data_IF_316079985142
#
_entry.id   IF_316079985142
#
_cell.length_a   1.000
_cell.length_b   1.000
_cell.length_c   1.000
_cell.angle_alpha   90.00
_cell.angle_beta   90.00
_cell.angle_gamma   90.00
#
_symmetry.space_group_name_H-M   'P 1'
#
loop_
_entity.id
_entity.type
_entity.pdbx_description
1 polymer ?
#
# COMPACT_ATOMS: atom_id res chain seq x y z
N UNK A 1 -14.88 6.41 -10.81
CA UNK A 1 -15.14 8.05 -11.24
C UNK A 1 -15.76 8.84 -9.93
N UNK A 2 -17.03 8.43 -9.78
CA UNK A 2 -17.91 9.33 -8.75
C UNK A 2 -18.35 8.98 -7.50
N UNK A 3 -17.25 7.99 -6.85
CA UNK A 3 -16.89 8.07 -5.55
C UNK A 3 -16.74 9.15 -4.77
N UNK A 4 -17.33 9.57 -3.17
CA UNK A 4 -17.34 10.74 -2.77
C UNK A 4 -17.42 11.54 -3.44
N UNK A 5 -18.32 11.60 -4.75
CA UNK A 5 -19.19 13.36 -4.91
C UNK A 5 -20.65 13.56 -4.13
N UNK A 6 -20.86 13.62 -3.33
CA UNK A 6 -22.61 13.94 -3.19
C UNK A 6 -22.60 15.16 -3.13
N UNK A 7 -23.43 15.67 -3.16
CA UNK A 7 -23.76 17.06 -3.04
C UNK A 7 -23.40 17.99 -1.88
N UNK A 8 -23.61 16.93 -0.55
CA UNK A 8 -23.07 17.65 0.89
C UNK A 8 -21.80 18.18 0.44
N UNK A 9 -20.41 17.42 -0.43
CA UNK A 9 -19.24 17.72 -0.37
C UNK A 9 -19.05 18.66 -1.54
N UNK A 10 -19.72 18.31 -2.67
CA UNK A 10 -19.33 19.33 -3.14
C UNK A 10 -19.86 20.91 -3.59
N UNK A 11 -21.02 20.87 -3.31
CA UNK A 11 -21.88 22.49 -3.15
C UNK A 11 -22.40 22.49 -4.56
N UNK A 12 -22.59 21.71 -5.40
CA UNK A 12 -22.92 21.92 -6.56
C UNK A 12 -21.35 21.80 -7.22
N UNK A 13 -20.64 21.77 -7.32
CA UNK A 13 -19.42 21.89 -8.15
C UNK A 13 -18.95 20.53 -8.74
N UNK A 14 -18.46 19.94 -9.33
CA UNK A 14 -17.84 18.78 -9.98
C UNK A 14 -16.91 17.78 -8.87
N UNK A 15 -16.06 18.45 -8.41
CA UNK A 15 -14.99 18.09 -7.25
C UNK A 15 -15.62 18.82 -5.88
N UNK A 16 -15.19 18.06 -5.11
CA UNK A 16 -15.37 18.79 -3.58
C UNK A 16 -14.53 19.81 -3.53
N UNK A 17 -15.04 20.72 -2.39
CA UNK A 17 -14.58 21.71 -2.44
C UNK A 17 -12.57 21.79 -1.24
N UNK A 18 -12.39 22.81 -1.40
CA UNK A 18 -11.01 22.56 -0.53
C UNK A 18 -11.53 23.61 0.97
N UNK A 19 -11.60 23.27 1.68
CA UNK A 19 -12.22 23.66 2.93
C UNK A 19 -11.17 23.86 3.75
N UNK A 20 -10.28 24.78 4.18
CA UNK A 20 -8.84 24.87 5.03
C UNK A 20 -9.94 25.16 6.37
N UNK A 21 -9.76 24.81 7.23
CA UNK A 21 -9.99 25.40 8.61
C UNK A 21 -9.20 24.67 9.86
N UNK A 22 -9.48 25.57 11.11
CA UNK A 22 -8.91 25.05 12.12
C UNK A 22 -10.03 25.21 12.52
N UNK A 23 -10.44 26.30 12.71
CA UNK A 23 -11.77 26.42 14.29
C UNK A 23 -13.28 26.33 12.68
N UNK A 24 -14.08 26.01 13.48
CA UNK A 24 -15.48 26.40 12.71
C UNK A 24 -16.63 27.16 13.41
N UNK A 25 -17.28 27.79 13.11
CA UNK A 25 -18.42 28.99 14.12
C UNK A 25 -19.56 28.06 14.46
N UNK A 26 -20.48 28.05 14.92
CA UNK A 26 -21.40 27.53 15.24
C UNK A 26 -22.84 29.02 15.68
N UNK A 27 -23.34 28.99 15.10
CA UNK A 27 -24.76 30.02 14.81
C UNK A 27 -25.58 29.92 16.66
N UNK A 28 -25.32 28.98 17.07
CA UNK A 28 -25.83 28.81 18.38
C UNK A 28 -25.27 27.29 19.27
N UNK A 29 -25.81 27.50 20.82
CA UNK A 29 -25.19 26.69 21.77
C UNK A 29 -25.84 25.52 20.90
N UNK A 30 -27.49 25.31 20.64
CA UNK A 30 -28.24 24.15 19.98
C UNK A 30 -26.93 23.50 19.05
N UNK A 31 -26.47 24.37 18.26
CA UNK A 31 -25.62 23.73 17.14
C UNK A 31 -24.12 23.22 17.44
N UNK A 32 -23.64 24.28 18.29
CA UNK A 32 -22.72 23.34 19.01
C UNK A 32 -22.91 22.42 19.72
N UNK A 33 -23.88 22.31 20.38
CA UNK A 33 -24.70 20.74 21.41
C UNK A 33 -24.50 19.32 20.01
N UNK A 34 -25.53 19.57 19.05
CA UNK A 34 -25.26 18.78 17.73
C UNK A 34 -24.37 18.32 17.09
N UNK A 35 -22.97 18.98 16.94
CA UNK A 35 -21.73 19.24 16.27
C UNK A 35 -21.34 18.23 17.06
N UNK A 36 -20.72 18.66 18.55
CA UNK A 36 -20.49 17.83 19.84
C UNK A 36 -20.56 16.52 19.50
N UNK A 37 -22.19 16.09 19.63
CA UNK A 37 -22.39 14.84 19.57
C UNK A 37 -22.30 14.09 18.30
N UNK A 38 -21.90 14.61 17.31
CA UNK A 38 -22.49 14.28 15.94
C UNK A 38 -20.64 14.21 15.52
N UNK A 39 -19.54 14.52 16.16
CA UNK A 39 -18.64 15.14 15.40
C UNK A 39 -17.50 13.68 15.06
N UNK A 40 -18.38 12.47 15.17
CA UNK A 40 -17.57 11.15 14.94
C UNK A 40 -18.25 10.91 13.23
N UNK A 41 -19.53 11.48 12.79
CA UNK A 41 -20.53 11.56 11.98
C UNK A 41 -20.21 12.04 10.41
N UNK A 42 -18.93 12.57 10.31
CA UNK A 42 -18.61 13.56 9.05
C UNK A 42 -19.86 14.93 9.73
N UNK A 43 -19.79 14.95 10.82
CA UNK A 43 -20.36 16.82 11.18
C UNK A 43 -18.93 17.88 11.29
N UNK A 44 -19.25 18.78 10.58
CA UNK A 44 -18.36 20.13 10.90
C UNK A 44 -18.64 20.27 12.63
N UNK A 45 -17.20 20.45 12.79
CA UNK A 45 -16.89 20.42 14.21
C UNK A 45 -15.31 21.26 14.73
N UNK A 46 -14.57 20.70 14.22
CA UNK A 46 -13.13 21.18 14.55
C UNK A 46 -12.14 20.65 13.62
N UNK A 47 -11.41 21.39 13.17
CA UNK A 47 -10.76 21.13 11.80
C UNK A 47 -9.85 20.23 11.34
N UNK A 48 -9.07 19.95 12.73
CA UNK A 48 -8.39 18.47 12.91
C UNK A 48 -9.11 17.13 13.09
N UNK A 49 -10.56 16.87 13.19
CA UNK A 49 -11.43 16.40 13.09
C UNK A 49 -12.11 16.19 11.13
N UNK A 50 -11.59 16.78 10.47
CA UNK A 50 -11.57 17.07 8.85
C UNK A 50 -12.93 18.14 8.77
N UNK A 51 -12.79 18.16 7.29
CA UNK A 51 -13.86 19.16 6.91
C UNK A 51 -14.43 18.93 6.12
N UNK A 52 -15.06 19.05 4.96
CA UNK A 52 -15.97 18.65 3.40
C UNK A 52 -14.99 18.08 2.85
N UNK A 53 -13.57 18.68 2.65
CA UNK A 53 -12.82 17.98 1.77
C UNK A 53 -12.63 16.72 2.12
N UNK A 54 -12.14 16.60 3.13
CA UNK A 54 -11.35 15.38 4.53
C UNK A 54 -12.97 14.23 4.06
N UNK A 55 -14.08 14.59 4.23
CA UNK A 55 -15.02 13.77 4.15
C UNK A 55 -15.70 13.24 2.79
N UNK A 56 -15.35 13.79 2.05
CA UNK A 56 -15.60 13.69 0.79
C UNK A 56 -14.28 12.70 0.25
N UNK A 57 -13.49 12.59 0.24
CA UNK A 57 -12.09 11.64 0.41
C UNK A 57 -12.25 10.01 1.44
N UNK A 58 -13.02 10.25 2.61
CA UNK A 58 -13.05 9.35 2.96
C UNK A 58 -14.43 8.39 2.80
N UNK A 59 -15.62 9.24 1.93
CA UNK A 59 -16.32 8.79 1.43
C UNK A 59 -15.79 7.74 0.44
N UNK A 60 -15.03 8.90 -0.25
CA UNK A 60 -14.93 8.06 -1.59
C UNK A 60 -13.27 6.48 -1.65
N UNK A 61 -12.94 6.70 -0.43
CA UNK A 61 -12.17 5.46 -0.59
C UNK A 61 -13.03 4.19 0.24
N UNK A 62 -14.07 4.31 1.05
CA UNK A 62 -14.66 3.46 1.72
C UNK A 62 -15.98 2.95 0.51
N UNK A 63 -16.52 3.87 -0.34
CA UNK A 63 -17.05 3.41 -1.66
C UNK A 63 -15.85 2.64 -2.58
N UNK A 64 -14.55 3.01 -2.59
CA UNK A 64 -13.88 1.94 -2.95
C UNK A 64 -13.48 1.14 -2.73
N UNK A 65 -13.16 0.71 -1.53
CA UNK A 65 -12.96 -0.16 -0.86
C UNK A 65 -13.88 -1.43 -0.18
N UNK A 66 -15.00 -0.91 -0.29
CA UNK A 66 -16.40 -1.49 0.57
C UNK A 66 -16.35 -1.47 1.73
N UNK A 67 -15.64 -0.15 2.20
CA UNK A 67 -15.47 -0.10 4.28
C UNK A 67 -16.33 0.39 4.55
N UNK A 68 -16.96 0.25 5.80
CA UNK A 68 -17.58 1.23 6.56
C UNK A 68 -16.89 2.49 7.11
N UNK A 69 -15.71 2.51 7.20
CA UNK A 69 -14.77 4.04 7.33
C UNK A 69 -13.31 4.04 6.73
N UNK A 70 -13.28 5.03 6.88
CA UNK A 70 -11.66 5.69 6.31
C UNK A 70 -11.05 6.78 7.23
N UNK A 71 -10.29 6.19 7.91
CA UNK A 71 -8.94 7.04 8.31
C UNK A 71 -8.21 8.17 7.63
N UNK A 72 -7.65 9.01 7.36
CA UNK A 72 -6.15 9.92 7.11
C UNK A 72 -5.03 10.03 7.50
N UNK A 73 -4.26 9.62 7.07
CA UNK A 73 -2.92 10.00 7.85
C UNK A 73 -2.03 10.42 7.03
N UNK A 74 -0.77 11.45 7.28
CA UNK A 74 0.15 12.12 7.21
C UNK A 74 1.31 11.51 5.82
N UNK A 75 0.78 10.31 6.30
CA UNK A 75 1.56 9.13 4.81
C UNK A 75 1.18 7.69 5.25
N UNK A 76 1.73 6.85 4.51
CA UNK A 76 1.20 5.47 4.71
C UNK A 76 2.25 4.75 5.79
N UNK A 77 3.56 5.21 6.31
CA UNK A 77 4.14 4.65 7.49
C UNK A 77 3.21 5.21 8.43
N UNK A 78 2.73 5.87 8.76
CA UNK A 78 1.70 6.34 9.85
C UNK A 78 0.53 5.87 9.88
N UNK A 79 0.09 5.90 8.62
CA UNK A 79 -1.22 4.92 8.13
C UNK A 79 -1.13 3.38 8.81
N UNK A 80 0.39 2.29 8.87
CA UNK A 80 0.07 1.52 9.28
C UNK A 80 0.76 1.12 10.47
N UNK A 81 1.53 1.95 11.27
CA UNK A 81 1.65 2.20 12.78
C UNK A 81 0.91 2.25 13.42
N UNK A 82 -0.15 3.55 12.95
CA UNK A 82 -1.42 3.63 13.50
C UNK A 82 -2.44 2.71 13.91
N UNK A 83 -2.50 2.42 12.42
CA UNK A 83 -3.74 0.88 12.10
C UNK A 83 -3.28 0.09 13.52
N UNK A 84 -1.92 -0.82 13.41
CA UNK A 84 -1.22 -1.58 14.16
C UNK A 84 -1.77 -0.82 16.00
N UNK A 85 -1.29 0.36 16.15
CA UNK A 85 -1.41 0.86 17.55
C UNK A 85 -2.79 1.06 18.14
N UNK A 86 -3.91 1.21 17.31
CA UNK A 86 -5.16 0.76 17.26
C UNK A 86 -5.56 -0.25 18.55
N UNK A 87 -5.23 -1.22 18.19
CA UNK A 87 -5.49 -2.91 18.63
C UNK A 87 -4.84 -3.34 18.86
N UNK A 88 -3.49 -3.00 19.55
CA UNK A 88 -2.71 -3.90 20.51
C UNK A 88 -2.34 -3.23 21.72
N UNK A 89 -2.59 -3.92 22.84
CA UNK A 89 -1.95 -3.74 23.85
C UNK A 89 -0.39 -4.42 24.63
N UNK A 90 0.04 -3.82 25.72
CA UNK A 90 1.29 -4.81 26.22
C UNK A 90 0.47 -6.34 26.57
N UNK A 91 1.52 -7.07 26.48
CA UNK A 91 1.98 -8.78 26.09
C UNK A 91 0.66 -8.76 24.72
N UNK A 92 0.40 -8.67 23.83
CA UNK A 92 -0.33 -8.73 22.78
C UNK A 92 0.86 -9.29 22.18
N UNK A 93 0.77 -10.37 20.63
CA UNK A 93 1.17 -10.73 19.72
C UNK A 93 1.22 -10.52 18.37
N UNK A 94 1.96 -10.00 17.71
CA UNK A 94 1.63 -9.68 16.02
C UNK A 94 2.31 -10.50 15.17
N UNK A 95 1.74 -11.39 13.96
CA UNK A 95 2.08 -11.80 13.28
C UNK A 95 2.02 -11.02 11.89
N UNK A 96 3.53 -11.07 11.21
CA UNK A 96 3.41 -10.37 10.31
C UNK A 96 4.23 -10.50 9.39
N UNK A 97 3.84 -10.99 7.55
CA UNK A 97 4.60 -11.26 6.98
C UNK A 97 5.73 -10.51 6.75
N UNK A 98 6.87 -12.10 6.41
CA UNK A 98 8.51 -11.30 6.46
C UNK A 98 8.77 -11.10 5.10
N UNK A 99 7.58 -10.18 4.12
CA UNK A 99 7.58 -10.14 3.16
C UNK A 99 7.09 -8.04 3.16
N UNK A 100 6.46 -7.24 3.91
CA UNK A 100 6.04 -6.32 4.97
C UNK A 100 7.68 -5.74 4.33
N UNK A 101 6.77 -4.15 3.60
CA UNK A 101 7.70 -2.91 3.48
C UNK A 101 8.77 -2.93 4.92
N UNK A 102 9.69 -2.48 4.58
CA UNK A 102 11.00 -2.81 5.86
C UNK A 102 10.59 -1.36 6.63
N UNK A 103 10.09 0.08 6.83
CA UNK A 103 9.79 0.65 8.23
C UNK A 103 8.63 -0.28 8.40
N UNK A 104 8.02 -0.88 7.67
CA UNK A 104 6.36 -1.68 8.56
C UNK A 104 7.19 -2.77 9.65
N UNK A 105 7.87 -3.59 9.38
CA UNK A 105 8.83 -4.25 10.07
C UNK A 105 9.94 -3.43 11.19
N UNK A 106 10.75 -2.18 10.87
CA UNK A 106 11.09 -1.66 11.56
C UNK A 106 10.57 -0.90 13.32
N UNK A 107 9.16 -0.66 12.67
CA UNK A 107 8.02 -0.23 13.68
C UNK A 107 7.65 -1.38 14.24
N UNK A 108 7.61 -2.70 13.78
CA UNK A 108 7.18 -3.66 14.55
C UNK A 108 8.44 -4.11 15.83
N UNK A 109 9.45 -4.43 15.32
CA UNK A 109 10.94 -4.68 16.16
C UNK A 109 11.09 -3.79 17.02
N UNK A 110 11.21 -2.23 16.47
CA UNK A 110 12.09 -1.28 17.09
C UNK A 110 10.83 -0.29 17.63
N UNK A 111 10.13 -0.08 17.73
CA UNK A 111 8.93 0.68 18.63
C UNK A 111 7.72 -0.25 19.30
N UNK A 112 7.03 -1.12 18.64
CA UNK A 112 6.02 -2.20 19.45
C UNK A 112 7.09 -2.68 20.70
N UNK A 113 7.78 -3.39 20.36
CA UNK A 113 8.72 -4.10 21.48
C UNK A 113 9.18 -3.60 22.78
N UNK A 114 9.33 -2.25 22.66
CA UNK A 114 9.79 -1.35 23.29
C UNK A 114 8.03 -0.87 24.55
N UNK A 115 7.08 -1.19 23.77
CA UNK A 115 5.91 -0.80 24.00
C UNK A 115 5.53 -2.76 24.78
N UNK A 116 6.16 -3.71 25.05
CA UNK A 116 5.77 -4.93 25.01
C UNK A 116 5.15 -5.90 24.61
N UNK A 117 4.62 -5.40 23.02
CA UNK A 117 4.11 -6.59 22.39
C UNK A 117 5.18 -7.10 21.50
N UNK A 118 4.72 -8.50 21.15
CA UNK A 118 5.86 -9.09 20.45
C UNK A 118 5.54 -9.47 19.05
N UNK A 119 6.69 -9.47 17.93
CA UNK A 119 5.95 -9.68 16.67
C UNK A 119 7.13 -11.12 16.43
N UNK A 120 6.97 -11.50 15.49
CA UNK A 120 7.01 -12.85 14.90
C UNK A 120 6.91 -12.65 13.13
N UNK A 121 7.10 -13.42 12.73
CA UNK A 121 6.94 -13.52 11.09
C UNK A 121 6.57 -14.97 10.55
N UNK A 122 6.47 -14.60 9.33
CA UNK A 122 5.66 -16.07 8.33
C UNK A 122 5.96 -15.93 6.82
N UNK A 123 6.66 -16.67 6.21
CA UNK A 123 6.63 -16.81 4.69
C UNK A 123 5.61 -16.56 3.94
N UNK A 124 5.61 -15.68 2.90
CA UNK A 124 4.47 -15.13 2.26
C UNK A 124 3.65 -16.25 1.38
N UNK A 125 4.39 -17.33 1.40
CA UNK A 125 3.59 -18.58 0.66
C UNK A 125 2.84 -19.30 1.70
N UNK A 126 3.01 -19.30 2.68
CA UNK A 126 2.45 -20.01 4.06
C UNK A 126 1.22 -20.65 3.51
N UNK A 127 -0.34 -19.73 3.17
CA UNK A 127 -1.80 -20.18 3.14
C UNK A 127 -1.56 -20.58 4.11
N UNK A 128 -2.72 -21.93 4.30
CA UNK A 128 -3.21 -22.33 5.71
C UNK A 128 -2.35 -22.86 6.89
N UNK A 129 -1.31 -23.25 6.30
CA UNK A 129 -0.26 -23.68 7.09
C UNK A 129 0.28 -22.35 8.55
N UNK A 130 -0.22 -21.24 8.01
CA UNK A 130 -0.01 -19.57 9.23
C UNK A 130 -0.74 -20.02 10.70
N UNK A 131 -1.32 -21.47 10.95
CA UNK A 131 -2.25 -22.03 12.50
C UNK A 131 -1.04 -22.01 12.93
N UNK A 132 -0.04 -22.88 12.07
CA UNK A 132 1.82 -23.29 12.88
C UNK A 132 1.78 -22.45 13.93
N UNK A 133 1.90 -20.83 13.70
CA UNK A 133 2.16 -19.39 13.75
C UNK A 133 1.69 -18.88 14.76
N UNK A 134 0.68 -18.83 14.79
CA UNK A 134 -0.94 -18.26 15.38
C UNK A 134 -0.41 -18.47 17.42
N UNK A 135 0.05 -17.57 17.74
CA UNK A 135 0.03 -17.74 19.45
C UNK A 135 -1.49 -17.18 20.01
N UNK A 136 -1.54 -17.97 21.54
CA UNK A 136 -3.39 -17.48 22.08
C UNK A 136 -3.23 -16.01 21.88
N UNK A 137 -2.18 -15.29 22.31
CA UNK A 137 -2.13 -14.15 22.09
C UNK A 137 -1.70 -13.21 20.95
N UNK A 138 -2.10 -13.69 19.81
CA UNK A 138 -1.98 -13.18 18.61
C UNK A 138 -3.24 -12.33 18.60
N UNK A 139 -2.50 -10.90 18.09
CA UNK A 139 -4.20 -9.91 18.13
C UNK A 139 -4.12 -9.18 16.54
N UNK A 140 -2.93 -9.21 16.09
CA UNK A 140 -2.91 -8.83 14.66
C UNK A 140 -1.81 -9.84 13.59
N UNK A 141 -2.92 -10.02 12.86
CA UNK A 141 -1.92 -10.84 11.29
C UNK A 141 -2.01 -9.70 10.43
N UNK A 142 -0.68 -9.47 9.83
CA UNK A 142 -0.26 -8.41 9.28
C UNK A 142 -0.36 -8.80 7.70
N UNK A 143 -0.54 -8.63 6.75
CA UNK A 143 -0.11 -9.11 5.13
C UNK A 143 0.34 -7.85 3.87
N UNK A 144 0.86 -8.06 3.35
CA UNK A 144 1.27 -7.37 2.40
C UNK A 144 1.30 -8.12 1.51
N UNK A 145 0.66 -8.02 -0.02
CA UNK A 145 0.20 -9.02 -1.02
C UNK A 145 0.08 -8.01 -1.95
N UNK A 146 1.24 -7.88 -3.19
CA UNK A 146 2.24 -8.67 -2.92
C UNK A 146 3.07 -8.38 -2.46
N UNK A 147 4.03 -8.99 -1.93
CA UNK A 147 5.15 -8.64 -0.79
C UNK A 147 5.96 -7.48 -1.45
N UNK A 148 6.76 -6.71 -0.67
CA UNK A 148 7.83 -5.68 -1.05
C UNK A 148 8.81 -6.35 -1.33
N UNK A 149 9.45 -5.83 -2.49
CA UNK A 149 10.55 -5.78 -3.52
C UNK A 149 10.45 -7.61 -4.41
N UNK A 150 9.93 -8.31 -3.79
CA UNK A 150 10.00 -9.50 -4.61
C UNK A 150 8.89 -10.02 -4.98
N UNK A 151 8.14 -9.57 -4.76
CA UNK A 151 6.69 -9.57 -5.50
C UNK A 151 5.60 -10.97 -5.30
N UNK A 152 5.92 -11.74 -3.84
CA UNK A 152 5.26 -12.60 -3.88
C UNK A 152 3.78 -12.75 -3.93
N UNK A 153 2.94 -13.33 -4.15
CA UNK A 153 1.12 -13.33 -3.74
C UNK A 153 0.98 -13.86 -3.02
N UNK A 154 -0.10 -13.68 -2.02
CA UNK A 154 -0.41 -14.46 -0.94
C UNK A 154 -1.46 -15.51 -1.41
N UNK A 155 -2.06 -16.38 -0.77
CA UNK A 155 -3.10 -17.05 -0.67
C UNK A 155 -4.04 -16.68 0.65
N UNK A 156 -4.59 -15.35 0.06
CA UNK A 156 -5.30 -14.72 1.03
C UNK A 156 -6.54 -14.88 1.59
N UNK A 157 -7.48 -16.14 1.08
CA UNK A 157 -8.92 -16.59 1.63
C UNK A 157 -8.32 -17.91 1.99
N UNK A 158 -6.95 -18.39 1.99
CA UNK A 158 -6.54 -19.87 2.90
C UNK A 158 -5.88 -18.78 4.06
N UNK A 159 -5.41 -17.66 4.03
CA UNK A 159 -4.72 -17.10 5.57
C UNK A 159 -5.67 -16.96 6.23
N UNK A 160 -7.20 -16.13 5.82
CA UNK A 160 -7.83 -15.60 6.19
C UNK A 160 -8.47 -17.04 7.01
N UNK A 161 -9.25 -17.80 6.52
CA UNK A 161 -10.07 -18.65 6.92
C UNK A 161 -9.09 -19.88 7.95
N UNK A 162 -8.31 -19.72 7.62
CA UNK A 162 -7.19 -20.34 9.29
C UNK A 162 -6.94 -19.54 10.40
N UNK A 163 -6.67 -18.06 10.49
CA UNK A 163 -6.63 -17.50 11.41
C UNK A 163 -8.17 -17.43 12.20
N UNK A 164 -9.42 -17.18 11.27
CA UNK A 164 -10.59 -17.31 12.03
C UNK A 164 -10.75 -18.76 12.56
N UNK A 165 -10.23 -19.56 12.28
CA UNK A 165 -11.01 -21.33 12.92
C UNK A 165 -10.00 -21.19 13.92
N UNK A 166 -8.87 -20.26 14.34
CA UNK A 166 -8.01 -20.92 15.70
C UNK A 166 -8.00 -19.27 16.34
N UNK A 167 -7.87 -18.17 16.26
CA UNK A 167 -7.88 -16.87 17.05
C UNK A 167 -8.93 -16.24 16.16
N UNK A 168 -10.49 -16.57 15.87
CA UNK A 168 -11.34 -15.48 15.19
C UNK A 168 -12.03 -13.99 15.63
N UNK A 169 -11.12 -13.39 16.74
CA UNK A 169 -10.75 -12.19 17.25
C UNK A 169 -9.44 -11.24 16.91
N UNK A 170 -8.66 -12.39 16.10
CA UNK A 170 -7.50 -11.76 15.72
C UNK A 170 -7.67 -10.65 14.66
N UNK A 171 -7.07 -9.12 14.56
CA UNK A 171 -7.40 -8.28 13.59
C UNK A 171 -6.35 -8.69 12.49
N UNK A 172 -7.16 -9.05 10.91
CA UNK A 172 -6.17 -9.23 9.86
C UNK A 172 -6.56 -7.88 9.20
N UNK A 173 -5.35 -7.43 9.19
CA UNK A 173 -4.44 -6.16 8.29
C UNK A 173 -3.98 -6.45 6.86
N UNK A 174 -4.13 -5.41 5.87
CA UNK A 174 -3.09 -6.09 4.85
C UNK A 174 -2.60 -4.28 4.55
N UNK A 175 -1.58 -4.46 3.57
CA UNK A 175 -0.74 -3.40 2.96
C UNK A 175 -1.78 -3.39 1.83
N UNK A 176 -2.68 -2.70 0.61
CA UNK A 176 -2.64 -2.59 -0.47
C UNK A 176 -2.40 -1.78 -1.32
N UNK A 177 -1.12 -1.12 -1.26
CA UNK A 177 -0.89 -0.53 -1.49
C UNK A 177 -0.36 -0.47 -3.19
N UNK A 178 0.00 -1.48 -3.29
CA UNK A 178 0.13 -2.05 -4.60
C UNK A 178 -1.43 -2.01 -5.60
N UNK A 179 -2.04 -2.84 -4.91
CA UNK A 179 -3.03 -2.62 -5.52
C UNK A 179 -4.54 -2.06 -5.81
N UNK A 180 -3.92 -0.57 -5.25
CA UNK A 180 -4.65 0.62 -4.69
C UNK A 180 -6.12 0.61 -4.83
N UNK A 181 -6.45 -0.38 -3.67
CA UNK A 181 -7.93 -0.79 -3.16
C UNK A 181 -8.77 -1.09 -4.73
N UNK A 182 -8.20 -0.88 -5.90
CA UNK A 182 -9.07 -1.48 -7.26
C UNK A 182 -8.58 -2.41 -7.71
N UNK A 183 -7.38 -3.23 -7.70
CA UNK A 183 -7.17 -4.69 -8.53
C UNK A 183 -7.38 -5.59 -7.68
N UNK A 184 -7.68 -5.36 -5.76
CA UNK A 184 -7.95 -6.19 -4.94
C UNK A 184 -8.73 -5.78 -3.98
N UNK A 185 -9.69 -6.16 -3.76
CA UNK A 185 -10.65 -5.75 -3.31
C UNK A 185 -10.82 -6.81 -1.10
N UNK A 186 -9.66 -6.00 -0.38
CA UNK A 186 -9.42 -6.83 0.31
C UNK A 186 -10.53 -6.99 1.51
N UNK A 187 -11.56 -6.63 1.61
CA UNK A 187 -12.27 -6.62 2.82
C UNK A 187 -13.27 -7.41 2.08
N UNK A 188 -13.56 -7.80 1.05
CA UNK A 188 -14.16 -8.99 0.49
C UNK A 188 -13.83 -10.18 0.73
N UNK A 189 -12.50 -9.83 1.00
CA UNK A 189 -11.81 -11.03 1.78
C UNK A 189 -11.74 -11.58 2.56
N UNK A 190 -13.05 -10.89 3.53
CA UNK A 190 -12.54 -10.95 4.91
C UNK A 190 -11.09 -10.36 6.11
N UNK A 191 -10.61 -9.56 5.15
CA UNK A 191 -9.24 -8.20 5.74
C UNK A 191 -10.62 -7.41 6.75
N UNK A 192 -10.30 -6.93 7.95
CA UNK A 192 -10.45 -6.34 8.83
C UNK A 192 -9.91 -4.98 8.32
N UNK A 193 -8.87 -4.42 8.04
CA UNK A 193 -8.58 -3.30 7.81
C UNK A 193 -7.39 -3.02 6.29
N UNK A 194 -7.78 -2.80 5.34
CA UNK A 194 -7.10 -2.45 4.47
C UNK A 194 -6.27 -1.02 4.49
N UNK A 195 -5.01 -0.97 4.21
CA UNK A 195 -3.95 0.17 4.54
C UNK A 195 -3.58 0.69 3.43
N UNK A 196 -3.41 1.76 2.94
CA UNK A 196 -2.47 1.98 2.19
C UNK A 196 -1.78 3.51 1.91
N UNK A 197 -0.62 3.42 1.27
CA UNK A 197 0.15 4.17 1.02
C UNK A 197 -0.52 5.48 -0.21
N UNK A 198 -1.12 5.92 -0.11
CA UNK A 198 -2.46 7.00 -1.30
C UNK A 198 -1.72 7.45 -1.93
N UNK A 199 -0.17 8.18 -1.12
CA UNK A 199 1.15 8.83 -2.01
C UNK A 199 1.17 8.19 -3.19
N UNK A 200 1.05 7.15 -3.80
CA UNK A 200 1.06 6.02 -4.68
C UNK A 200 0.26 6.53 -5.81
N UNK A 201 -0.45 5.20 -5.99
CA UNK A 201 -1.39 5.29 -7.38
C UNK A 201 -2.86 6.27 -7.15
N UNK A 202 -2.82 6.21 -5.50
CA UNK A 202 -4.32 7.02 -5.75
C UNK A 202 -3.98 8.38 -5.77
N UNK A 203 -2.96 9.51 -5.38
CA UNK A 203 -2.28 10.74 -6.04
C UNK A 203 -1.83 10.35 -7.17
N UNK A 204 -0.85 9.58 -7.61
CA UNK A 204 -0.68 8.99 -8.97
C UNK A 204 -0.03 10.20 -10.14
N UNK A 205 0.70 11.30 -8.93
CA UNK A 205 1.93 12.09 -9.97
C UNK A 205 2.70 13.42 -8.87
N UNK A 206 3.18 11.72 -7.78
CA UNK A 206 4.39 12.10 -7.02
C UNK A 206 4.31 13.43 -6.42
N UNK A 207 3.78 14.07 -5.92
CA UNK A 207 3.60 15.24 -5.45
C UNK A 207 3.14 16.07 -4.03
N UNK A 208 2.82 14.45 -3.57
CA UNK A 208 1.82 14.57 -2.47
C UNK A 208 2.21 13.46 -1.49
N UNK A 209 2.28 13.50 -0.15
CA UNK A 209 2.53 12.14 0.97
C UNK A 209 1.42 12.26 1.68
N UNK A 210 0.57 10.77 1.47
CA UNK A 210 -0.79 10.37 2.53
C UNK A 210 -1.27 9.22 2.55
N UNK A 211 -1.94 8.96 3.79
CA UNK A 211 -1.68 7.27 4.35
C UNK A 211 -3.18 7.10 4.24
N UNK A 212 -3.86 6.11 4.19
CA UNK A 212 -5.37 6.02 4.18
C UNK A 212 -5.33 4.62 5.05
N UNK A 213 -6.23 4.29 6.21
CA UNK A 213 -6.94 3.16 6.54
C UNK A 213 -8.49 2.71 6.35
N UNK A 214 -8.87 1.65 5.64
CA UNK A 214 -10.26 1.33 4.86
C UNK A 214 -10.29 0.59 5.70
N UNK A 215 -11.41 0.48 6.86
CA UNK A 215 -12.04 -1.34 7.94
C UNK A 215 -13.29 -1.34 7.72
N UNK A 216 -13.40 -2.33 8.46
CA UNK A 216 -14.88 -2.97 8.17
C UNK A 216 -15.66 -2.32 9.49
N UNK A 217 -16.85 -2.79 9.72
CA UNK A 217 -17.93 -2.37 10.82
C UNK A 217 -17.17 -2.45 12.16
N UNK A 218 -16.57 -3.81 12.34
CA UNK A 218 -16.20 -4.17 13.69
C UNK A 218 -15.01 -3.29 14.14
N UNK A 219 -14.13 -2.82 13.21
CA UNK A 219 -12.78 -1.86 13.61
C UNK A 219 -13.04 -0.47 13.51
N UNK A 220 -14.19 -0.25 12.90
CA UNK A 220 -14.39 0.98 12.42
C UNK A 220 -14.19 2.32 13.93
N UNK A 221 -14.72 1.95 14.87
CA UNK A 221 -14.73 2.99 15.89
C UNK A 221 -13.21 2.64 16.72
N UNK A 222 -12.97 1.76 16.88
CA UNK A 222 -11.50 1.68 17.85
C UNK A 222 -9.97 2.30 17.22
N UNK A 223 -10.35 1.75 15.40
CA UNK A 223 -9.28 2.99 14.83
C UNK A 223 -9.81 4.11 14.79
N UNK A 224 -10.82 4.78 14.51
CA UNK A 224 -11.14 6.29 14.07
C UNK A 224 -10.85 6.97 15.79
N UNK A 225 -11.10 6.32 16.85
CA UNK A 225 -10.83 7.09 18.08
C UNK A 225 -9.49 7.00 18.06
N UNK A 226 -8.72 6.03 18.26
CA UNK A 226 -7.36 5.88 18.29
C UNK A 226 -6.45 6.77 17.06
N UNK A 227 -6.89 7.12 16.19
CA UNK A 227 -6.31 8.06 14.94
C UNK A 227 -6.39 9.49 15.55
N UNK A 228 -7.87 9.89 15.75
CA UNK A 228 -7.59 11.13 17.11
C UNK A 228 -6.95 11.36 17.78
N UNK A 229 -6.83 10.65 18.81
CA UNK A 229 -6.03 10.73 20.29
C UNK A 229 -4.51 10.53 19.74
N UNK A 230 -4.20 9.97 18.93
CA UNK A 230 -2.54 9.80 18.60
C UNK A 230 -2.66 11.59 17.44
N UNK A 231 -3.51 12.29 17.38
CA UNK A 231 -3.39 13.58 16.34
C UNK A 231 -3.68 13.22 15.42
N UNK A 232 -3.79 12.35 14.40
CA UNK A 232 -3.65 11.99 12.82
C UNK A 232 -4.47 12.75 11.93
N UNK A 233 -4.34 13.36 11.29
CA UNK A 233 -4.30 14.33 10.10
C UNK A 233 -3.74 14.51 8.87
N UNK A 234 -4.63 15.26 8.24
CA UNK A 234 -4.07 15.56 6.68
C UNK A 234 -4.53 16.89 6.10
N UNK A 235 -3.87 17.49 5.94
CA UNK A 235 -4.17 19.28 5.42
C UNK A 235 -5.38 18.96 4.05
N UNK A 236 -6.48 19.89 3.91
CA UNK A 236 -7.29 19.73 2.77
C UNK A 236 -6.78 20.03 1.71
N UNK A 237 -5.86 20.63 1.43
CA UNK A 237 -5.34 20.63 -0.09
C UNK A 237 -4.74 18.81 -0.46
N UNK A 238 -3.85 18.63 0.58
CA UNK A 238 -3.37 16.96 0.42
C UNK A 238 -4.65 16.15 -0.06
N UNK A 239 -5.81 16.35 1.14
CA UNK A 239 -7.19 15.44 0.68
C UNK A 239 -7.50 15.93 -0.47
N UNK A 240 -7.72 17.01 -1.23
CA UNK A 240 -7.82 17.57 -2.48
C UNK A 240 -7.31 16.78 -3.87
N UNK A 241 -6.10 17.05 -3.20
CA UNK A 241 -5.37 16.49 -4.46
C UNK A 241 -5.37 14.80 -4.80
N UNK A 242 -5.58 13.85 -3.63
CA UNK A 242 -5.79 12.81 -3.77
C UNK A 242 -7.04 12.60 -4.08
N UNK A 243 -8.63 13.65 -4.00
CA UNK A 243 -9.61 13.27 -4.45
C UNK A 243 -9.64 13.07 -6.28
N UNK A 244 -8.97 13.96 -6.45
CA UNK A 244 -8.51 14.57 -8.14
C UNK A 244 -7.83 13.60 -8.57
N UNK A 245 -6.65 13.01 -8.18
CA UNK A 245 -5.96 11.26 -8.24
C UNK A 245 -7.02 10.76 -8.85
N UNK A 246 -7.82 10.32 -7.65
CA UNK A 246 -8.72 9.18 -7.71
C UNK A 246 -9.63 9.16 -9.53
N UNK A 247 -9.70 10.11 -9.58
CA UNK A 247 -10.71 10.85 -10.84
C UNK A 247 -10.13 9.91 -12.20
N UNK A 248 -8.57 10.01 -12.01
CA UNK A 248 -8.18 9.24 -13.34
C UNK A 248 -7.63 7.51 -12.97
N UNK A 249 -7.38 7.42 -11.73
CA UNK A 249 -6.63 6.25 -11.36
C UNK A 249 -7.31 4.76 -12.31
N UNK A 250 -8.18 4.65 -12.50
CA UNK A 250 -8.83 3.55 -13.19
C UNK A 250 -7.96 3.49 -14.60
N UNK A 251 -7.74 4.26 -15.37
CA UNK A 251 -7.29 4.84 -16.35
C UNK A 251 -5.66 4.63 -16.60
N UNK A 252 -5.33 4.68 -15.65
CA UNK A 252 -3.68 5.08 -15.14
C UNK A 252 -3.01 3.59 -14.93
N UNK A 253 -4.12 3.14 -13.91
CA UNK A 253 -3.97 1.52 -13.70
C UNK A 253 -3.71 0.95 -14.73
N UNK A 254 -5.09 0.88 -15.68
CA UNK A 254 -4.73 0.24 -16.86
C UNK A 254 -3.59 0.21 -17.47
N UNK A 255 -2.91 1.78 -18.11
CA UNK A 255 -1.85 2.19 -18.49
C UNK A 255 -0.74 1.37 -18.09
N UNK A 256 -0.80 1.63 -16.53
CA UNK A 256 0.51 0.96 -15.85
C UNK A 256 0.65 -0.25 -16.08
N UNK A 257 -1.04 -1.32 -16.16
CA UNK A 257 -0.76 -2.70 -15.75
C UNK A 257 -0.12 -2.89 -17.57
N UNK A 258 -0.91 -2.62 -18.87
CA UNK A 258 -0.76 -2.76 -20.21
C UNK A 258 1.15 -2.80 -20.37
N UNK A 259 1.55 -1.43 -20.08
CA UNK A 259 2.90 -1.29 -20.31
C UNK A 259 4.33 -1.98 -19.07
N UNK A 260 3.61 -2.11 -18.25
CA UNK A 260 4.60 -2.97 -17.09
C UNK A 260 4.49 -4.56 -17.59
N UNK A 261 3.78 -4.95 -18.13
CA UNK A 261 2.85 -6.69 -18.53
C UNK A 261 4.05 -6.59 -19.99
N UNK A 262 3.64 -5.68 -21.13
CA UNK A 262 4.54 -6.04 -22.03
C UNK A 262 6.53 -5.65 -21.62
N UNK A 263 6.59 -4.75 -20.90
CA UNK A 263 8.08 -4.47 -20.47
C UNK A 263 8.46 -6.28 -19.71
N UNK A 264 7.89 -6.63 -18.91
CA UNK A 264 8.43 -7.93 -17.93
C UNK A 264 7.91 -8.71 -18.75
N UNK A 265 7.34 -9.09 -19.99
CA UNK A 265 7.25 -10.11 -20.52
C UNK A 265 8.71 -10.08 -21.64
N UNK A 266 8.96 -8.73 -21.80
CA UNK A 266 10.25 -8.52 -22.98
C UNK A 266 11.41 -9.21 -21.96
N UNK A 267 11.34 -8.51 -20.81
CA UNK A 267 12.51 -8.56 -20.23
C UNK A 267 12.60 -10.58 -19.39
N UNK A 268 11.61 -11.24 -19.38
CA UNK A 268 11.92 -12.38 -19.38
C UNK A 268 12.08 -13.23 -20.36
N UNK A 269 12.28 -12.73 -21.70
CA UNK A 269 13.15 -12.94 -22.86
C UNK A 269 14.80 -12.67 -23.17
N UNK A 270 14.96 -11.76 -21.84
CA UNK A 270 16.15 -11.35 -22.23
C UNK A 270 17.48 -12.16 -21.59
N UNK A 271 18.58 -12.50 -21.97
CA UNK A 271 19.53 -13.08 -22.29
C UNK A 271 20.65 -12.52 -20.81
N UNK A 272 20.66 -11.91 -20.17
CA UNK A 272 21.14 -11.32 -19.02
C UNK A 272 20.06 -11.16 -17.51
N UNK A 273 18.81 -11.50 -18.09
CA UNK A 273 17.86 -11.39 -16.62
C UNK A 273 17.66 -12.84 -16.40
N UNK A 274 17.34 -13.34 -14.87
CA UNK A 274 17.87 -14.39 -14.62
C UNK A 274 16.13 -15.06 -13.87
N UNK A 275 15.27 -14.05 -13.42
CA UNK A 275 14.36 -14.10 -13.21
C UNK A 275 13.15 -12.79 -13.17
N UNK A 276 11.96 -12.98 -13.86
CA UNK A 276 10.98 -11.82 -13.63
C UNK A 276 10.01 -11.48 -12.64
N UNK A 277 9.67 -11.07 -11.30
CA UNK A 277 9.14 -11.15 -10.70
C UNK A 277 8.04 -9.90 -10.70
N UNK A 278 7.19 -10.22 -11.80
CA UNK A 278 5.85 -9.89 -11.88
C UNK A 278 4.33 -10.63 -11.82
N UNK A 279 3.85 -10.36 -10.75
CA UNK A 279 2.48 -11.60 -10.18
C UNK A 279 1.59 -11.92 -11.82
N UNK A 280 1.50 -11.09 -12.43
CA UNK A 280 0.95 -11.24 -13.71
C UNK A 280 1.60 -12.40 -14.64
N UNK A 281 3.25 -13.31 -14.28
CA UNK A 281 3.83 -13.87 -15.39
C UNK A 281 3.34 -15.09 -14.90
N UNK A 282 3.31 -16.40 -15.75
CA UNK A 282 3.50 -17.13 -15.28
C UNK A 282 4.74 -17.55 -14.56
N UNK A 283 4.70 -18.38 -13.33
CA UNK A 283 6.22 -19.19 -13.03
C UNK A 283 6.28 -17.75 -11.82
N UNK A 284 5.50 -16.98 -11.86
CA UNK A 284 5.57 -15.92 -10.51
C UNK A 284 5.51 -16.17 -9.15
N UNK A 285 5.57 -16.03 -8.06
CA UNK A 285 5.68 -16.72 -6.49
C UNK A 285 4.16 -16.62 -6.23
N UNK A 286 2.89 -17.30 -6.58
CA UNK A 286 1.70 -17.03 -6.07
C UNK A 286 0.99 -16.47 -7.26
N UNK A 287 1.34 -16.96 -8.54
CA UNK A 287 0.41 -16.18 -9.82
C UNK A 287 -0.67 -16.82 -10.17
N UNK A 288 -0.96 -18.12 -9.36
CA UNK A 288 -1.80 -18.72 -9.10
C UNK A 288 -3.15 -17.79 -8.61
N UNK A 289 -2.77 -17.58 -7.31
CA UNK A 289 -3.42 -16.43 -6.29
C UNK A 289 -3.75 -15.09 -6.65
N UNK A 290 -2.85 -14.70 -7.83
CA UNK A 290 -3.14 -13.02 -8.57
C UNK A 290 -4.05 -13.62 -9.30
N UNK A 291 -3.95 -14.36 -10.21
CA UNK A 291 -5.40 -14.66 -11.38
C UNK A 291 -6.28 -15.12 -10.81
N UNK A 292 -6.32 -15.67 -9.56
CA UNK A 292 -7.84 -15.92 -8.93
C UNK A 292 -8.59 -14.85 -8.18
N UNK A 293 -7.42 -13.80 -7.88
CA UNK A 293 -8.14 -13.09 -6.38
C UNK A 293 -7.62 -11.50 -7.38
N UNK A 294 -7.20 -11.17 -8.27
CA UNK A 294 -6.75 -9.78 -8.88
C UNK A 294 -7.50 -10.00 -9.65
N UNK A 295 -7.64 -8.17 -10.37
CA UNK A 295 -8.16 -7.96 -11.09
C UNK A 295 -7.65 -7.46 -12.80
N UNK A 296 -6.11 -7.37 -12.31
CA UNK A 296 -4.83 -7.15 -13.23
C UNK A 296 -3.97 -6.55 -12.03
N UNK A 297 -2.80 -6.30 -12.44
CA UNK A 297 -1.19 -5.22 -12.32
C UNK A 297 -1.27 -4.27 -12.23
N UNK A 298 0.05 -3.63 -11.28
CA UNK A 298 0.63 -2.24 -11.43
C UNK A 298 1.27 -2.14 -12.23
N UNK A 299 1.82 -0.96 -11.97
CA UNK A 299 3.16 -0.37 -12.74
C UNK A 299 4.78 -1.45 -11.79
N UNK A 300 4.49 -1.74 -10.79
CA UNK A 300 5.56 -2.14 -9.77
C UNK A 300 5.84 -3.49 -9.82
N UNK A 301 7.14 -4.15 -10.32
CA UNK A 301 7.46 -4.93 -10.60
C UNK A 301 9.29 -5.45 -10.35
N UNK A 302 9.28 -6.26 -10.22
CA UNK A 302 10.96 -6.72 -10.44
C UNK A 302 11.39 -7.62 -10.85
N UNK A 303 13.10 -7.87 -10.96
CA UNK A 303 13.61 -8.56 -12.11
C UNK A 303 14.31 -9.02 -11.53
N UNK A 304 15.18 -10.20 -11.55
CA UNK A 304 16.59 -10.59 -11.15
C UNK A 304 17.87 -10.58 -12.43
N UNK A 305 18.82 -10.53 -12.04
CA UNK A 305 20.06 -10.35 -13.15
C UNK A 305 20.82 -11.59 -13.01
N UNK A 306 21.51 -12.32 -14.55
CA UNK A 306 22.16 -13.60 -13.74
C UNK A 306 23.51 -13.41 -13.28
N UNK A 307 23.82 -12.39 -13.37
CA UNK A 307 25.26 -11.83 -12.40
C UNK A 307 24.89 -10.33 -11.44
N UNK A 308 25.36 -10.78 -10.36
CA UNK A 308 25.71 -9.85 -9.28
C UNK A 308 26.87 -8.84 -9.98
N UNK A 309 26.35 -7.07 -9.66
CA UNK A 309 26.77 -6.27 -10.48
C UNK A 309 27.57 -5.55 -9.13
N UNK A 310 28.75 -5.48 -9.39
CA UNK A 310 29.95 -4.34 -8.36
C UNK A 310 29.30 -2.99 -8.57
N UNK A 311 29.56 -2.06 -7.80
CA UNK A 311 29.70 -0.80 -7.86
C UNK A 311 29.71 0.12 -8.93
N UNK A 312 30.86 -0.25 -9.73
CA UNK A 312 31.28 0.25 -10.77
C UNK A 312 30.03 0.13 -12.15
N UNK A 313 30.02 -1.25 -12.29
CA UNK A 313 28.81 -2.11 -13.21
C UNK A 313 27.23 -1.62 -12.77
N UNK A 314 27.07 -1.09 -10.95
CA UNK A 314 25.77 -0.78 -11.24
C UNK A 314 25.59 0.74 -11.44
N UNK A 315 26.88 1.72 -11.31
CA UNK A 315 26.69 2.72 -12.02
C UNK A 315 26.55 3.03 -13.58
N UNK A 316 27.44 1.85 -13.86
CA UNK A 316 27.28 1.51 -15.74
C UNK A 316 25.91 1.99 -15.93
N UNK A 317 24.99 0.78 -15.14
CA UNK A 317 23.93 0.35 -15.58
C UNK A 317 22.66 1.75 -15.11
N UNK A 318 22.84 1.99 -13.86
CA UNK A 318 22.05 2.57 -13.52
C UNK A 318 22.17 4.43 -14.09
N UNK A 319 22.87 5.01 -13.80
CA UNK A 319 23.25 6.93 -14.19
C UNK A 319 23.21 7.15 -15.31
N UNK A 320 22.99 6.32 -16.77
CA UNK A 320 22.80 6.27 -18.06
C UNK A 320 21.24 6.12 -18.59
N UNK A 321 20.38 6.52 -17.76
CA UNK A 321 19.31 6.11 -18.35
C UNK A 321 18.31 7.18 -18.60
N UNK A 322 17.82 7.40 -19.79
CA UNK A 322 17.04 8.35 -20.46
C UNK A 322 16.02 8.82 -19.96
N UNK A 323 14.99 8.04 -19.80
CA UNK A 323 13.61 7.70 -18.81
C UNK A 323 13.86 7.45 -17.69
N UNK A 324 13.65 6.33 -17.48
CA UNK A 324 13.95 5.75 -16.12
C UNK A 324 15.25 6.41 -14.97
N UNK A 325 14.49 7.08 -13.86
CA UNK A 325 15.04 8.10 -12.64
C UNK A 325 15.14 7.37 -11.82
N UNK A 326 16.76 7.17 -11.21
CA UNK A 326 16.62 6.73 -9.75
C UNK A 326 15.84 7.30 -8.79
N UNK A 327 14.74 6.71 -8.29
CA UNK A 327 14.32 7.38 -7.21
C UNK A 327 13.11 6.42 -6.12
N UNK A 328 13.15 6.26 -4.91
CA UNK A 328 12.50 6.15 -4.11
C UNK A 328 10.80 6.21 -4.26
N UNK A 329 9.99 5.57 -3.70
CA UNK A 329 9.13 5.94 -4.11
C UNK A 329 8.32 4.85 -5.28
N UNK A 330 7.29 5.32 -5.78
CA UNK A 330 6.68 4.86 -7.17
C UNK A 330 5.05 5.18 -7.32
N UNK A 331 3.98 4.88 -8.39
CA UNK A 331 2.60 4.88 -8.91
C UNK A 331 2.43 6.17 -8.74
N UNK A 332 3.57 7.25 -9.22
CA UNK A 332 3.79 8.52 -10.43
C UNK A 332 3.67 7.61 -11.37
N UNK A 333 3.34 9.15 -12.18
CA UNK A 333 3.44 9.03 -14.34
C UNK A 333 4.88 8.64 -14.48
N UNK A 334 5.80 9.00 -13.96
CA UNK A 334 7.29 8.72 -14.15
C UNK A 334 7.76 7.30 -14.09
N UNK A 335 8.67 6.70 -15.06
CA UNK A 335 9.20 5.64 -15.00
C UNK A 335 10.24 5.69 -14.03
N UNK A 336 10.23 4.49 -12.60
CA UNK A 336 11.46 4.24 -11.90
C UNK A 336 11.96 3.35 -12.13
N UNK A 337 13.52 3.37 -11.50
CA UNK A 337 14.42 2.54 -11.39
C UNK A 337 15.75 2.29 -9.75
N UNK A 338 15.46 1.21 -9.41
CA UNK A 338 16.69 0.96 -8.50
C UNK A 338 16.97 -0.43 -7.89
N UNK A 339 18.02 -0.73 -7.78
CA UNK A 339 18.83 -1.83 -7.48
C UNK A 339 18.88 -2.24 -5.81
N UNK A 340 19.09 -3.87 -5.88
CA UNK A 340 19.21 -3.82 -4.55
C UNK A 340 19.82 -5.34 -4.42
N UNK A 341 20.77 -5.44 -3.60
CA UNK A 341 21.67 -6.46 -3.77
C UNK A 341 21.25 -7.39 -3.01
N UNK A 342 21.57 -8.67 -3.16
CA UNK A 342 21.04 -10.24 -2.41
C UNK A 342 20.92 -9.70 -1.00
N UNK A 343 21.89 -9.59 -0.54
CA UNK A 343 22.85 -9.36 0.97
C UNK A 343 21.73 -8.45 1.65
N UNK A 344 21.51 -6.95 0.74
CA UNK A 344 20.43 -6.37 1.44
C UNK A 344 19.19 -6.43 1.58
N UNK A 345 18.85 -7.56 0.90
CA UNK A 345 17.05 -8.35 0.38
C UNK A 345 17.63 -9.39 2.06
N UNK A 346 18.35 -9.90 1.88
CA UNK A 346 18.65 -11.36 3.00
C UNK A 346 18.35 -10.04 4.52
N UNK A 347 18.95 -9.12 3.92
CA UNK A 347 19.28 -8.15 5.84
C UNK A 347 17.23 -8.04 6.29
N UNK A 348 16.80 -7.76 5.31
CA UNK A 348 15.34 -6.88 5.60
C UNK A 348 14.43 -8.12 5.08
N UNK A 349 14.57 -9.67 5.39
CA UNK A 349 13.71 -10.64 5.38
C UNK A 349 13.51 -11.76 6.59
N UNK A 350 13.42 -11.40 7.90
CA UNK A 350 13.35 -11.90 9.21
C UNK A 350 13.00 -13.28 8.63
N UNK A 351 13.72 -13.94 9.41
CA UNK A 351 13.70 -15.63 8.79
C UNK A 351 13.47 -16.74 7.67
N UNK A 352 13.48 -15.54 6.42
CA UNK A 352 13.45 -15.53 5.31
C UNK A 352 14.72 -15.85 4.34
N UNK A 353 14.67 -16.86 3.72
CA UNK A 353 16.04 -16.93 2.66
C UNK A 353 15.52 -16.53 1.21
N UNK A 354 16.25 -15.97 0.59
CA UNK A 354 16.44 -15.40 -0.73
C UNK A 354 16.92 -16.63 -1.63
N UNK A 355 16.21 -16.91 -2.58
CA UNK A 355 16.47 -17.86 -3.87
C UNK A 355 17.37 -17.18 -5.12
N UNK A 356 17.96 -16.17 -5.14
CA UNK A 356 18.63 -15.73 -6.08
C UNK A 356 20.11 -14.71 -5.43
N UNK A 357 21.13 -14.63 -6.61
CA UNK A 357 22.47 -14.50 -6.22
C UNK A 357 22.91 -13.49 -6.92
N UNK A 358 21.94 -12.91 -7.98
CA UNK A 358 22.23 -11.84 -9.41
C UNK A 358 21.77 -10.58 -8.39
N UNK A 359 21.79 -9.55 -8.87
CA UNK A 359 21.43 -8.13 -8.34
C UNK A 359 19.65 -8.54 -8.80
N UNK A 360 19.03 -7.56 -8.14
CA UNK A 360 17.64 -7.52 -8.28
C UNK A 360 17.55 -5.76 -8.37
N UNK A 361 16.62 -5.39 -9.72
CA UNK A 361 16.47 -4.77 -10.64
C UNK A 361 14.81 -4.45 -9.88
N UNK A 362 14.30 -3.27 -9.08
CA UNK A 362 12.85 -3.22 -8.96
C UNK A 362 12.52 -1.90 -9.99
N UNK A 363 11.56 -2.02 -10.56
CA UNK A 363 10.91 -1.26 -11.59
C UNK A 363 9.78 -0.40 -11.17
N UNK A 364 9.18 0.86 -11.96
CA UNK A 364 8.01 0.92 -11.82
C UNK A 364 7.96 1.97 -12.89
N UNK A 365 7.01 1.32 -13.68
CA UNK A 365 6.62 1.78 -15.29
C UNK A 365 5.83 2.91 -14.85
N UNK A 366 5.97 3.75 -15.29
CA UNK A 366 5.10 5.18 -15.52
C UNK A 366 4.01 5.08 -17.00
N UNK A 367 3.97 6.44 -17.32
CA UNK A 367 3.10 6.53 -18.68
C UNK A 367 3.38 7.00 -20.00
N UNK A 368 5.00 6.94 -19.53
CA UNK A 368 5.39 7.25 -21.14
C UNK A 368 5.54 5.85 -22.37
N UNK A 369 5.84 6.02 -23.32
CA UNK A 369 5.80 5.24 -24.05
C UNK A 369 6.72 3.62 -24.02
N UNK A 370 5.71 3.08 -23.90
CA UNK A 370 6.22 1.75 -23.37
C UNK A 370 7.45 0.93 -24.14
N UNK A 371 7.51 1.44 -25.70
CA UNK A 371 8.48 0.94 -26.66
C UNK A 371 9.94 1.69 -26.73
N UNK A 372 9.63 2.86 -25.95
CA UNK A 372 10.29 3.85 -25.50
C UNK A 372 11.08 3.87 -24.52
N UNK A 373 10.85 2.98 -23.25
CA UNK A 373 10.90 2.44 -22.27
C UNK A 373 11.86 1.62 -22.42
N UNK A 374 11.21 0.08 -23.26
CA UNK A 374 11.76 -1.21 -23.63
C UNK A 374 13.79 -0.90 -24.15
N UNK A 375 13.58 0.33 -25.12
CA UNK A 375 14.56 0.77 -25.84
C UNK A 375 15.79 1.16 -24.73
N UNK A 376 14.84 2.28 -23.54
CA UNK A 376 15.99 2.81 -23.05
C UNK A 376 16.38 1.61 -21.99
N UNK A 377 16.03 0.58 -21.38
CA UNK A 377 16.58 -0.75 -20.80
C UNK A 377 17.18 -1.23 -21.86
N UNK A 378 17.21 -1.98 -22.63
CA UNK A 378 18.04 -2.30 -23.57
C UNK A 378 19.52 -1.80 -23.78
N UNK A 379 18.75 -0.17 -24.03
CA UNK A 379 20.39 0.56 -23.75
C UNK A 379 21.56 0.32 -22.68
N UNK A 380 20.31 0.70 -21.65
CA UNK A 380 20.98 -0.15 -20.46
C UNK A 380 22.17 -1.17 -19.98
N UNK A 381 21.10 -2.73 -20.76
CA UNK A 381 21.89 -4.01 -20.79
C UNK A 381 23.19 -3.90 -21.40
N UNK A 382 23.16 -3.47 -22.72
CA UNK A 382 24.24 -2.86 -23.35
C UNK A 382 25.67 -2.29 -22.80
N UNK A 383 25.70 -1.51 -21.61
CA UNK A 383 26.21 -1.32 -20.52
C UNK A 383 27.26 -2.01 -19.39
N UNK A 384 26.75 -3.15 -19.29
CA UNK A 384 26.53 -4.18 -18.64
C UNK A 384 27.32 -5.61 -18.72
N UNK A 385 27.65 -5.35 -20.56
CA UNK A 385 28.20 -6.76 -20.96
C UNK A 385 29.35 -7.74 -20.34
#
# INVERSE_FOLDING_TARGET
>A
MNAGRSKKYTLGAVNSVIQRASSLVFDSVEAKKHATRNRANGELFYGRRGTLTHFSLQQAMCELEGGAGCVLFPCGAAAVANSILAFVEQGDHVLMTNTAYEPSQDFCSKILSKLGVTTSWFDPLIGADIVKHLQPNTKIVFLESPGSITMEVHDVPAIVAAVRSVVPDAIIMIDNTWAAGVLFKALDFGIDVSIQAATKYLVGHSDAMIGTAVCNARCWEQLRENAYLMGQMVDADTAYITSRGLRTLGVRLRQHHESSLKVAEWLAEHPQVARVNHPALPGSKGHEFWKRDFTGSSGLFSFVLKKKLNDEELANYLDNFSLFSMAYSWGGYESLILANQPEHIAAIRPQGKIDFSGTLIRLHIGLEDVDDLIADLDAGFARIV
#
